data_IF_582929538512
#
_entry.id   IF_582929538512
#
_cell.length_a   1.000
_cell.length_b   1.000
_cell.length_c   1.000
_cell.angle_alpha   90.00
_cell.angle_beta   90.00
_cell.angle_gamma   90.00
#
_symmetry.space_group_name_H-M   'P 1'
#
loop_
_entity.id
_entity.type
_entity.pdbx_description
1 polymer ?
#
# COMPACT_ATOMS: atom_id res chain seq x y z
N UNK A 1 54.39 -10.24 -12.78
CA UNK A 1 53.73 -11.50 -12.53
C UNK A 1 52.21 -11.38 -12.89
N UNK A 2 51.96 -12.52 -14.49
CA UNK A 2 51.41 -13.78 -14.55
C UNK A 2 50.13 -13.77 -12.97
N UNK A 3 48.83 -13.87 -13.35
CA UNK A 3 48.40 -15.02 -14.42
C UNK A 3 47.06 -14.58 -15.16
N UNK A 4 46.93 -15.12 -16.39
CA UNK A 4 45.76 -15.22 -17.20
C UNK A 4 44.83 -16.38 -16.43
N UNK A 5 43.58 -16.13 -16.16
CA UNK A 5 42.45 -17.45 -16.93
C UNK A 5 40.99 -16.89 -16.53
N UNK A 6 40.59 -16.47 -17.71
CA UNK A 6 39.59 -16.88 -18.98
C UNK A 6 38.90 -18.29 -18.01
N UNK A 7 37.76 -18.41 -18.18
CA UNK A 7 36.77 -19.11 -18.57
C UNK A 7 35.41 -18.65 -19.71
N UNK A 8 35.51 -19.45 -20.67
CA UNK A 8 33.99 -19.36 -21.22
C UNK A 8 33.50 -19.98 -21.14
N UNK A 9 31.90 -19.50 -21.47
CA UNK A 9 30.94 -20.64 -22.25
C UNK A 9 30.82 -21.99 -21.63
N UNK A 10 29.63 -22.32 -21.64
CA UNK A 10 28.73 -23.76 -21.70
C UNK A 10 27.67 -23.62 -21.17
N UNK A 11 26.50 -22.86 -22.05
CA UNK A 11 25.81 -24.25 -22.72
C UNK A 11 25.78 -25.63 -22.25
N UNK A 12 24.70 -25.55 -21.51
CA UNK A 12 23.87 -27.05 -21.50
C UNK A 12 22.50 -27.40 -21.57
N UNK A 13 22.37 -27.51 -23.16
CA UNK A 13 21.14 -27.66 -23.54
C UNK A 13 20.60 -29.03 -23.00
N UNK A 14 19.78 -29.39 -22.51
CA UNK A 14 19.30 -30.77 -21.91
C UNK A 14 18.03 -30.32 -22.80
N UNK A 15 17.51 -31.06 -23.82
CA UNK A 15 16.11 -31.42 -24.39
C UNK A 15 16.66 -32.87 -24.51
N UNK A 16 15.44 -33.76 -24.29
CA UNK A 16 14.82 -35.40 -24.13
C UNK A 16 14.09 -35.91 -22.90
N UNK A 17 13.04 -36.13 -23.11
CA UNK A 17 11.50 -36.70 -24.14
C UNK A 17 10.72 -37.37 -23.53
N UNK A 18 9.80 -37.11 -23.15
CA UNK A 18 8.82 -37.40 -22.39
C UNK A 18 7.49 -37.57 -23.63
N UNK A 19 7.99 -39.18 -24.55
CA UNK A 19 6.53 -39.59 -25.31
C UNK A 19 5.42 -40.31 -24.46
N UNK A 20 4.31 -39.83 -24.21
CA UNK A 20 3.58 -40.86 -23.70
C UNK A 20 1.65 -40.46 -24.19
N UNK A 21 1.41 -40.88 -25.31
CA UNK A 21 0.23 -40.17 -25.82
C UNK A 21 -1.05 -41.86 -25.39
N UNK A 22 -2.15 -41.58 -24.32
CA UNK A 22 -3.08 -42.23 -24.42
C UNK A 22 -4.37 -40.99 -24.55
N UNK A 23 -5.06 -41.20 -25.50
CA UNK A 23 -6.35 -40.94 -26.03
C UNK A 23 -7.15 -41.10 -25.27
N UNK A 24 -8.09 -39.62 -25.02
CA UNK A 24 -9.88 -39.44 -25.22
C UNK A 24 -10.09 -40.83 -24.35
N UNK A 25 -11.29 -40.01 -23.51
CA UNK A 25 -12.38 -40.26 -23.75
C UNK A 25 -13.03 -39.12 -23.32
N UNK A 26 -14.54 -38.50 -24.24
CA UNK A 26 -14.98 -37.51 -24.00
C UNK A 26 -16.41 -37.84 -23.72
N UNK A 27 -17.42 -37.85 -22.52
CA UNK A 27 -18.54 -37.88 -21.95
C UNK A 27 -19.14 -37.01 -21.35
N UNK A 28 -20.13 -35.71 -21.74
CA UNK A 28 -20.97 -34.89 -21.34
C UNK A 28 -22.21 -35.44 -20.50
N UNK A 29 -21.93 -34.59 -19.46
CA UNK A 29 -23.93 -34.49 -19.09
C UNK A 29 -23.75 -33.52 -18.02
N UNK A 30 -23.50 -32.27 -18.07
CA UNK A 30 -24.89 -31.09 -18.56
C UNK A 30 -24.68 -30.61 -16.89
N UNK A 31 -24.59 -29.20 -16.41
CA UNK A 31 -25.67 -28.20 -16.02
C UNK A 31 -25.90 -28.13 -14.59
N UNK A 32 -24.59 -27.18 -14.07
CA UNK A 32 -25.11 -26.38 -13.31
C UNK A 32 -24.75 -25.18 -13.92
N UNK A 33 -25.46 -24.13 -13.46
CA UNK A 33 -25.46 -22.37 -13.91
C UNK A 33 -24.42 -22.29 -13.64
N UNK A 34 -23.58 -21.47 -14.34
CA UNK A 34 -22.40 -19.93 -13.97
C UNK A 34 -23.65 -18.71 -14.24
N UNK A 35 -23.37 -17.84 -13.41
CA UNK A 35 -24.30 -16.44 -13.55
C UNK A 35 -23.13 -15.87 -13.97
N UNK A 36 -23.48 -15.41 -15.35
CA UNK A 36 -22.76 -14.50 -15.98
C UNK A 36 -22.93 -12.84 -15.29
N UNK A 37 -22.20 -12.56 -14.62
CA UNK A 37 -21.95 -11.21 -14.29
C UNK A 37 -20.37 -10.87 -14.77
N UNK A 38 -19.92 -10.45 -15.79
CA UNK A 38 -18.76 -9.45 -15.79
C UNK A 38 -18.81 -8.39 -15.22
N UNK A 39 -17.98 -7.69 -14.36
CA UNK A 39 -17.54 -6.11 -14.07
C UNK A 39 -15.84 -6.35 -15.11
N UNK A 40 -16.34 -5.63 -15.57
CA UNK A 40 -15.02 -4.73 -16.81
C UNK A 40 -13.71 -4.81 -15.94
N UNK A 41 -12.35 -5.44 -16.54
CA UNK A 41 -11.16 -4.79 -16.13
C UNK A 41 -10.38 -4.33 -15.11
N UNK A 42 -9.79 -4.58 -14.81
CA UNK A 42 -8.49 -4.43 -14.30
C UNK A 42 -8.64 -4.53 -12.15
N UNK A 43 -9.32 -4.75 -11.68
CA UNK A 43 -9.33 -5.55 -10.43
C UNK A 43 -8.67 -6.19 -9.60
N UNK A 44 -8.78 -7.75 -10.23
CA UNK A 44 -8.58 -9.22 -9.81
C UNK A 44 -7.03 -9.36 -9.36
N UNK A 45 -6.21 -9.06 -9.38
CA UNK A 45 -4.69 -9.53 -9.32
C UNK A 45 -4.36 -8.45 -7.85
N UNK A 46 -5.11 -7.64 -7.31
CA UNK A 46 -4.59 -6.90 -5.92
C UNK A 46 -5.44 -7.53 -4.74
N UNK A 47 -6.35 -8.44 -4.83
CA UNK A 47 -7.49 -9.03 -3.75
C UNK A 47 -6.33 -9.82 -3.07
N UNK A 48 -5.74 -11.08 -3.68
CA UNK A 48 -4.44 -11.66 -2.62
C UNK A 48 -3.06 -11.44 -2.28
N UNK A 49 -2.84 -10.08 -2.30
CA UNK A 49 -2.08 -9.59 -1.63
C UNK A 49 -3.01 -8.30 0.09
N UNK A 50 -4.08 -8.79 -0.39
CA UNK A 50 -4.40 -7.68 0.61
C UNK A 50 -5.22 -8.44 1.83
N UNK A 51 -4.79 -9.67 1.14
CA UNK A 51 -5.24 -10.53 2.27
C UNK A 51 -3.87 -11.09 3.55
N UNK A 52 -2.87 -11.03 2.72
CA UNK A 52 -1.60 -11.75 3.80
C UNK A 52 -1.18 -10.78 5.15
N UNK A 53 -1.39 -9.87 5.03
CA UNK A 53 -1.32 -8.51 6.21
C UNK A 53 -2.03 -8.08 6.79
N UNK A 54 -2.39 -7.98 8.34
CA UNK A 54 -3.66 -7.55 9.09
C UNK A 54 -3.81 -5.90 8.26
N UNK A 55 -5.07 -5.45 9.10
CA UNK A 55 -5.40 -4.74 8.51
C UNK A 55 -4.44 -3.77 9.98
N UNK A 56 -4.27 -3.94 10.92
CA UNK A 56 -3.58 -3.16 11.79
C UNK A 56 -1.84 -2.85 11.53
N UNK A 57 -1.41 -4.33 10.94
CA UNK A 57 -0.55 -3.99 10.67
C UNK A 57 0.63 -2.82 9.51
N UNK A 58 -0.91 -2.47 8.25
CA UNK A 58 -0.79 -1.88 7.28
C UNK A 58 -0.77 -0.61 7.96
N UNK A 59 -1.48 -0.61 8.84
CA UNK A 59 -1.46 0.81 9.74
C UNK A 59 -0.34 1.42 10.46
N UNK A 60 -0.10 0.31 11.01
CA UNK A 60 1.27 0.60 11.76
C UNK A 60 2.42 0.82 10.90
N UNK A 61 2.52 0.30 9.87
CA UNK A 61 3.26 0.64 8.27
C UNK A 61 3.42 1.80 7.68
N UNK A 62 2.06 2.31 7.84
CA UNK A 62 1.48 3.35 7.05
C UNK A 62 1.68 4.72 7.97
N UNK A 63 1.78 4.72 9.31
CA UNK A 63 1.90 5.16 10.74
C UNK A 63 3.21 5.69 10.10
N UNK A 64 4.44 4.95 10.49
CA UNK A 64 5.78 4.58 10.60
C UNK A 64 6.22 5.73 9.05
N UNK A 65 5.60 5.40 7.94
CA UNK A 65 6.09 5.83 6.68
C UNK A 65 5.97 7.16 6.88
N UNK A 66 4.60 7.68 7.31
CA UNK A 66 4.11 9.44 7.52
C UNK A 66 5.47 10.04 8.84
N UNK A 67 5.31 9.25 9.67
CA UNK A 67 6.46 10.20 10.59
C UNK A 67 7.89 10.34 10.00
N UNK A 68 7.61 9.12 9.45
CA UNK A 68 9.41 9.25 8.16
C UNK A 68 9.62 10.10 7.47
N UNK A 69 9.10 10.06 6.80
CA UNK A 69 8.53 11.14 5.59
C UNK A 69 9.43 12.68 5.86
N UNK A 70 10.40 12.99 5.17
CA UNK A 70 11.25 14.31 5.64
C UNK A 70 9.77 15.50 5.68
N UNK A 71 10.22 16.07 6.44
CA UNK A 71 9.12 17.83 6.36
C UNK A 71 9.20 18.50 5.11
N UNK A 72 10.81 18.10 4.38
CA UNK A 72 10.98 19.13 3.32
C UNK A 72 11.74 18.33 2.09
N UNK A 73 10.76 18.44 1.20
CA UNK A 73 11.54 17.65 -0.54
C UNK A 73 9.77 17.35 -1.06
N UNK A 74 10.42 16.55 -2.34
CA UNK A 74 9.11 16.48 -3.45
C UNK A 74 8.30 15.77 -2.44
N UNK A 75 8.47 14.86 -1.73
CA UNK A 75 7.04 14.00 -0.71
C UNK A 75 6.52 15.08 0.11
N UNK A 76 6.10 16.00 -0.22
CA UNK A 76 5.75 16.93 0.85
C UNK A 76 3.93 16.82 0.88
N UNK A 77 3.62 16.36 2.04
CA UNK A 77 2.42 16.59 2.81
C UNK A 77 1.74 18.37 3.13
N UNK A 78 0.84 18.46 2.36
CA UNK A 78 -0.08 19.78 2.44
C UNK A 78 -0.23 19.83 4.07
N UNK A 79 -0.70 21.05 4.50
CA UNK A 79 -1.46 20.85 6.06
C UNK A 79 -2.89 20.14 6.29
N UNK A 80 -3.65 20.29 4.80
CA UNK A 80 -4.82 19.82 5.35
C UNK A 80 -4.24 18.53 5.36
N UNK A 81 -3.76 18.00 4.31
CA UNK A 81 -3.56 16.03 4.50
C UNK A 81 -2.82 16.09 5.92
N UNK A 82 -1.77 16.29 6.38
CA UNK A 82 -1.77 16.20 7.87
C UNK A 82 -2.98 16.12 9.16
N UNK A 83 -3.73 16.92 8.72
CA UNK A 83 -4.71 17.31 9.86
C UNK A 83 -6.18 16.15 8.93
N UNK A 84 -5.91 15.71 8.27
CA UNK A 84 -7.05 14.46 8.03
C UNK A 84 -6.15 13.15 8.33
N UNK A 85 -5.01 13.34 8.33
CA UNK A 85 -4.36 11.71 8.39
C UNK A 85 -3.87 12.29 9.98
N UNK A 86 -3.97 12.84 10.81
CA UNK A 86 -4.29 13.30 12.02
C UNK A 86 -5.55 12.86 13.09
N UNK A 87 -6.75 13.16 12.00
CA UNK A 87 -8.43 13.04 12.67
C UNK A 87 -8.19 11.36 12.40
N UNK A 88 -7.89 10.45 11.08
CA UNK A 88 -8.20 9.36 11.25
C UNK A 88 -7.15 8.66 12.35
N UNK A 89 -5.86 9.00 11.98
CA UNK A 89 -5.32 8.27 13.71
C UNK A 89 -5.80 8.61 14.44
N UNK A 90 -6.41 9.22 15.24
CA UNK A 90 -6.88 10.05 16.80
C UNK A 90 -8.40 8.82 16.78
N UNK A 91 -9.18 8.79 15.14
CA UNK A 91 -10.26 7.77 15.25
C UNK A 91 -10.00 6.58 15.09
N UNK A 92 -8.47 6.20 14.97
CA UNK A 92 -8.50 4.51 14.73
C UNK A 92 -8.26 4.05 16.34
N UNK A 93 -7.11 4.83 16.81
CA UNK A 93 -6.69 4.79 18.00
C UNK A 93 -7.46 4.57 19.06
N UNK A 94 -7.92 5.70 19.33
CA UNK A 94 -8.92 7.15 20.02
C UNK A 94 -10.30 6.20 20.47
N UNK A 95 -10.56 6.57 19.37
CA UNK A 95 -12.29 6.69 18.91
C UNK A 95 -12.81 7.67 19.00
N UNK A 96 -13.71 7.94 18.96
CA UNK A 96 -15.00 9.67 19.00
C UNK A 96 -13.96 10.38 20.00
N UNK A 97 -14.36 11.79 19.55
CA UNK A 97 -13.68 12.76 20.22
C UNK A 97 -14.41 13.24 21.30
N UNK A 98 -13.70 12.97 22.77
CA UNK A 98 -13.79 12.83 24.20
C UNK A 98 -13.45 14.31 24.73
N UNK A 99 -12.57 15.20 24.13
CA UNK A 99 -12.17 16.20 24.51
C UNK A 99 -13.17 17.64 24.48
N UNK A 100 -12.98 18.59 25.17
CA UNK A 100 -13.09 19.97 24.82
C UNK A 100 -12.94 20.46 23.67
N UNK A 101 -13.60 21.40 22.92
CA UNK A 101 -13.03 22.16 21.76
C UNK A 101 -12.14 23.36 22.63
N UNK A 102 -10.59 23.39 21.78
CA UNK A 102 -9.57 23.67 22.18
C UNK A 102 -10.05 25.52 22.32
N UNK A 103 -9.37 26.58 22.93
CA UNK A 103 -9.62 27.96 23.16
C UNK A 103 -9.13 28.39 21.69
N UNK A 104 -9.89 29.69 21.64
CA UNK A 104 -9.81 30.42 20.47
C UNK A 104 -7.75 31.22 19.82
N UNK A 105 -7.11 30.94 21.10
CA UNK A 105 -6.14 31.36 20.76
C UNK A 105 -4.88 30.33 20.33
N UNK A 106 -5.66 29.12 19.95
CA UNK A 106 -4.58 28.09 19.90
C UNK A 106 -5.28 27.16 18.40
N UNK A 107 -4.72 28.32 17.39
CA UNK A 107 -5.36 28.05 15.84
C UNK A 107 -4.95 26.43 15.33
N UNK A 108 -4.11 25.88 15.89
CA UNK A 108 -3.63 24.92 14.98
C UNK A 108 -4.51 23.47 16.12
N UNK A 109 -4.37 23.55 17.08
CA UNK A 109 -5.14 22.40 18.20
C UNK A 109 -6.49 22.71 17.55
N UNK A 110 -7.21 23.65 17.48
CA UNK A 110 -8.50 23.87 17.26
C UNK A 110 -9.10 22.98 15.88
N UNK A 111 -8.17 23.67 14.98
CA UNK A 111 -8.00 22.58 13.83
C UNK A 111 -7.95 21.29 13.31
N UNK A 112 -6.84 20.75 14.29
CA UNK A 112 -7.14 19.27 14.75
C UNK A 112 -7.79 18.41 15.34
N UNK A 113 -8.53 19.29 16.28
CA UNK A 113 -9.79 19.15 17.01
C UNK A 113 -11.26 19.14 15.87
N UNK A 114 -11.04 20.06 15.11
CA UNK A 114 -12.45 20.05 14.29
C UNK A 114 -12.47 19.35 13.51
N UNK A 115 -11.04 18.78 12.62
CA UNK A 115 -10.83 17.49 12.27
C UNK A 115 -11.49 16.32 12.59
N UNK A 116 -10.80 16.34 13.86
CA UNK A 116 -11.22 15.03 14.59
C UNK A 116 -12.74 14.87 14.70
N UNK A 117 -13.38 16.03 14.87
CA UNK A 117 -14.68 15.89 15.22
C UNK A 117 -15.22 15.53 13.67
N UNK A 118 -14.94 15.94 12.92
CA UNK A 118 -15.69 15.73 11.85
C UNK A 118 -15.47 14.08 11.16
N UNK A 119 -14.75 13.09 11.94
CA UNK A 119 -14.79 11.67 11.77
C UNK A 119 -15.66 10.85 13.17
N UNK A 120 -15.88 11.81 13.54
CA UNK A 120 -16.61 11.06 15.07
C UNK A 120 -17.60 10.16 14.12
N UNK A 121 -18.02 9.05 14.84
CA UNK A 121 -19.17 7.74 14.27
C UNK A 121 -18.40 6.87 13.51
N UNK A 122 -17.39 6.82 12.66
CA UNK A 122 -16.51 6.14 12.21
C UNK A 122 -15.58 4.90 12.90
N UNK A 123 -16.24 4.18 12.88
CA UNK A 123 -15.56 2.75 13.24
C UNK A 123 -14.19 2.95 13.21
N UNK A 124 -13.29 2.20 14.41
CA UNK A 124 -11.81 2.10 14.24
C UNK A 124 -11.27 1.69 13.06
N UNK A 125 -11.96 0.31 12.51
CA UNK A 125 -11.15 -0.18 11.23
C UNK A 125 -11.62 0.48 9.98
N UNK A 126 -12.91 1.10 9.97
CA UNK A 126 -12.85 1.85 9.05
C UNK A 126 -12.08 3.08 8.35
N UNK A 127 -11.50 3.93 10.10
CA UNK A 127 -10.83 4.87 10.01
C UNK A 127 -9.64 4.45 9.68
N UNK A 128 -8.77 3.06 10.22
CA UNK A 128 -7.51 2.50 9.75
C UNK A 128 -7.41 2.17 7.97
N UNK A 129 -8.38 1.96 7.42
CA UNK A 129 -8.93 1.62 6.16
C UNK A 129 -8.52 3.33 5.17
N UNK A 130 -9.36 4.14 5.96
CA UNK A 130 -9.48 5.57 5.45
C UNK A 130 -8.01 5.70 5.08
N UNK A 131 -7.06 5.69 6.41
CA UNK A 131 -5.80 6.36 6.49
C UNK A 131 -4.84 5.72 5.62
N UNK A 132 -5.21 4.36 5.38
CA UNK A 132 -4.01 3.64 4.12
C UNK A 132 -4.74 3.74 3.11
N UNK A 133 -5.91 4.48 2.74
CA UNK A 133 -6.35 4.54 1.29
C UNK A 133 -5.73 6.37 0.87
N UNK A 134 -5.67 6.73 1.96
CA UNK A 134 -5.42 8.54 1.53
C UNK A 134 -3.91 8.34 1.73
N UNK A 135 -3.43 7.54 2.39
CA UNK A 135 -1.85 7.63 1.86
C UNK A 135 -1.34 6.63 0.68
N UNK A 136 -2.21 5.48 0.48
CA UNK A 136 -1.63 5.60 -0.81
C UNK A 136 -1.96 6.36 -1.49
N UNK A 137 -3.33 6.89 -2.56
CA UNK A 137 -3.63 8.12 -2.95
C UNK A 137 -2.50 9.46 -3.20
N UNK A 138 -1.94 9.98 -1.98
CA UNK A 138 -1.10 10.22 -1.74
C UNK A 138 0.27 10.14 -2.45
N UNK A 139 0.64 8.90 -2.67
CA UNK A 139 1.90 8.43 -3.27
C UNK A 139 1.85 7.88 -4.69
N UNK A 140 0.38 7.94 -4.76
CA UNK A 140 -0.34 7.72 -6.57
C UNK A 140 0.13 9.54 -6.98
N UNK A 141 -0.63 10.56 -6.68
CA UNK A 141 -0.30 11.78 -6.90
C UNK A 141 1.45 11.67 -7.08
N UNK A 142 2.03 11.57 -6.33
CA UNK A 142 3.07 11.56 -5.99
C UNK A 142 3.85 10.99 -7.34
N UNK A 143 3.87 9.90 -7.47
CA UNK A 143 4.23 9.08 -8.37
C UNK A 143 4.02 9.33 -10.05
N UNK A 144 3.18 10.33 -10.30
CA UNK A 144 2.84 10.95 -11.65
C UNK A 144 3.45 11.82 -11.74
N UNK A 145 3.91 12.71 -10.95
CA UNK A 145 5.17 13.83 -10.77
C UNK A 145 6.44 13.76 -11.00
N UNK A 146 6.58 12.69 -10.10
CA UNK A 146 8.21 12.61 -10.17
C UNK A 146 8.07 11.06 -9.73
N UNK A 147 9.82 10.62 -9.98
CA UNK A 147 10.29 9.80 -10.05
C UNK A 147 10.80 9.24 -8.46
N UNK A 148 9.95 8.07 -8.06
CA UNK A 148 9.73 8.26 -6.63
C UNK A 148 10.90 6.99 -6.46
N UNK A 149 11.87 6.31 -7.12
CA UNK A 149 12.94 5.77 -7.08
C UNK A 149 14.04 6.25 -7.15
N UNK A 150 14.35 7.63 -7.94
CA UNK A 150 15.35 8.69 -7.66
C UNK A 150 15.54 8.97 -6.70
N UNK A 151 14.24 9.42 -6.28
CA UNK A 151 14.15 10.47 -4.85
C UNK A 151 14.53 9.57 -3.16
N UNK A 152 13.68 8.02 -3.40
CA UNK A 152 13.62 7.40 -2.52
C UNK A 152 15.76 6.58 -1.96
N UNK A 153 16.47 6.42 -3.02
CA UNK A 153 17.50 6.05 -3.44
C UNK A 153 18.69 7.49 -3.11
N UNK A 154 18.18 8.43 -2.66
CA UNK A 154 19.52 9.28 -1.95
C UNK A 154 19.13 9.55 -0.30
N UNK A 155 18.32 9.46 0.31
CA UNK A 155 18.40 9.84 1.92
C UNK A 155 17.18 9.37 2.49
N UNK A 156 16.21 8.12 2.14
CA UNK A 156 15.36 7.55 2.99
C UNK A 156 15.42 6.51 4.00
N UNK A 157 15.19 6.80 4.95
CA UNK A 157 15.48 5.33 6.13
C UNK A 157 14.82 4.11 5.38
N UNK A 158 15.68 2.93 5.26
CA UNK A 158 15.27 1.71 4.69
C UNK A 158 14.02 1.23 5.33
N UNK A 159 13.59 1.91 5.99
CA UNK A 159 12.49 1.48 7.19
C UNK A 159 10.91 1.83 6.25
N UNK A 160 11.54 3.22 5.53
CA UNK A 160 10.16 3.69 4.30
C UNK A 160 10.02 2.71 3.62
N UNK A 161 11.01 1.72 2.72
CA UNK A 161 11.14 0.67 1.49
C UNK A 161 10.94 -0.38 1.99
N UNK A 162 10.85 -0.25 3.19
CA UNK A 162 10.07 -1.97 3.40
C UNK A 162 8.60 -1.80 3.70
N UNK A 163 7.97 -0.74 4.51
CA UNK A 163 6.88 -0.52 4.85
C UNK A 163 6.11 0.12 3.84
N UNK A 164 6.53 0.34 2.07
CA UNK A 164 6.15 0.75 1.40
C UNK A 164 5.56 -0.82 0.44
N UNK A 165 6.63 -1.92 0.33
CA UNK A 165 6.72 -3.08 0.09
C UNK A 165 5.49 -3.80 0.71
N UNK A 166 4.68 -3.28 2.21
CA UNK A 166 3.91 -4.03 2.86
C UNK A 166 2.82 -3.39 2.44
N UNK A 167 2.60 -2.33 2.06
CA UNK A 167 1.46 -1.17 0.95
C UNK A 167 0.83 -1.95 -0.78
N UNK A 168 2.17 -2.95 -0.63
CA UNK A 168 2.17 -2.96 -2.59
C UNK A 168 2.59 -1.92 -3.66
N UNK A 169 3.39 -1.15 -2.88
CA UNK A 169 3.91 0.42 -3.76
C UNK A 169 5.55 -0.27 -3.98
N UNK A 170 6.14 -1.09 -4.55
CA UNK A 170 7.24 -1.62 -4.80
C UNK A 170 7.76 -0.95 -6.37
#
# INVERSE_FOLDING_TARGET
MNKKQRCMRNICTFRNMCTGNLRLHLQRDESIMLPSGNPTHGEELTVATKELMSLDERFDAAVTIIQKLPKEGPVSTSNEQKLEFYSLFKQATVGDVNTDRPGIFSIVERRKWDAWKAVEGVSKEEAKQRYIKVLLKMFDQIAEELDMDVWLNQECDPIIKTNLALLGKS
#
